data_IF_261629181969
#
_entry.id   IF_261629181969
#
_cell.length_a   1.000
_cell.length_b   1.000
_cell.length_c   1.000
_cell.angle_alpha   90.00
_cell.angle_beta   90.00
_cell.angle_gamma   90.00
#
_symmetry.space_group_name_H-M   'P 1'
#
loop_
_entity.id
_entity.type
_entity.pdbx_description
1 polymer ?
#
# COMPACT_ATOMS: atom_id res chain seq x y z
N UNK A 1 -2.51 27.25 5.45
CA UNK A 1 -1.79 28.47 6.06
C UNK A 1 -1.83 29.46 4.87
N UNK A 2 -0.94 30.90 5.39
CA UNK A 2 -0.88 32.30 4.61
C UNK A 2 0.52 31.71 4.24
N UNK A 3 0.93 32.83 3.50
CA UNK A 3 2.62 33.24 3.34
C UNK A 3 2.62 33.59 4.90
N UNK A 4 4.47 33.53 4.88
CA UNK A 4 5.36 34.11 5.80
C UNK A 4 4.97 32.99 7.26
N UNK A 5 3.93 32.03 7.45
CA UNK A 5 3.76 31.41 8.59
C UNK A 5 4.72 30.38 8.49
N UNK A 6 5.34 29.99 9.51
CA UNK A 6 6.07 28.65 10.20
C UNK A 6 5.30 27.50 9.98
N UNK A 7 5.68 26.90 9.58
CA UNK A 7 5.39 25.16 9.06
C UNK A 7 6.26 24.12 9.35
N UNK A 8 6.06 22.59 10.15
CA UNK A 8 6.60 22.27 10.28
C UNK A 8 6.35 20.82 9.52
N UNK A 9 7.66 19.91 8.81
CA UNK A 9 7.19 18.78 8.39
C UNK A 9 5.60 18.27 7.99
N UNK A 10 5.09 17.82 7.46
CA UNK A 10 4.14 17.32 7.51
C UNK A 10 2.51 18.03 7.79
N UNK A 11 2.68 19.49 7.85
CA UNK A 11 1.98 20.28 8.31
C UNK A 11 1.15 20.66 7.29
N UNK A 12 -0.46 20.53 7.29
CA UNK A 12 -1.42 20.29 6.07
C UNK A 12 -1.68 22.51 5.48
N UNK A 13 -0.65 22.74 4.39
CA UNK A 13 -0.70 23.96 3.64
C UNK A 13 -2.02 23.96 3.17
N UNK A 14 -2.24 23.45 2.16
CA UNK A 14 -3.78 23.81 1.94
C UNK A 14 -4.41 22.24 1.13
N UNK A 15 -5.53 22.34 1.01
CA UNK A 15 -6.77 21.07 0.91
C UNK A 15 -7.43 21.40 -0.42
N UNK A 16 -7.02 20.43 -1.09
CA UNK A 16 -7.63 20.56 -2.45
C UNK A 16 -9.01 19.61 -2.37
N UNK A 17 -10.04 19.64 -3.55
CA UNK A 17 -11.13 18.52 -3.57
C UNK A 17 -11.00 17.87 -5.33
N UNK A 18 -11.68 17.04 -5.06
CA UNK A 18 -11.38 16.31 -6.47
C UNK A 18 -12.82 15.01 -6.69
N UNK A 19 -13.81 15.89 -6.89
CA UNK A 19 -15.30 15.12 -6.71
C UNK A 19 -15.10 13.81 -7.39
N UNK A 20 -14.69 13.66 -8.67
CA UNK A 20 -14.47 12.32 -9.59
C UNK A 20 -13.66 11.38 -8.23
N UNK A 21 -12.60 11.85 -7.86
CA UNK A 21 -11.56 11.09 -6.45
C UNK A 21 -12.47 10.64 -5.65
N UNK A 22 -13.53 11.25 -5.16
CA UNK A 22 -13.89 10.91 -4.28
C UNK A 22 -15.13 10.06 -4.48
N UNK A 23 -16.10 9.91 -5.93
CA UNK A 23 -16.72 8.93 -6.15
C UNK A 23 -16.35 7.63 -6.61
N UNK A 24 -14.58 7.83 -7.11
CA UNK A 24 -14.27 6.42 -7.68
C UNK A 24 -13.80 5.57 -5.78
N UNK A 25 -13.43 6.53 -4.59
CA UNK A 25 -13.32 5.53 -3.06
C UNK A 25 -14.77 5.38 -2.81
N UNK A 26 -15.71 5.99 -3.41
CA UNK A 26 -17.17 5.14 -2.80
C UNK A 26 -17.35 3.93 -3.73
N UNK A 27 -17.35 3.99 -4.54
CA UNK A 27 -17.40 3.06 -5.80
C UNK A 27 -16.36 1.89 -5.46
N UNK A 28 -14.99 1.85 -5.04
CA UNK A 28 -14.14 0.86 -4.87
C UNK A 28 -14.33 0.47 -3.53
N UNK A 29 -15.05 0.93 -2.45
CA UNK A 29 -15.42 0.46 -0.83
C UNK A 29 -16.85 -0.17 -2.16
N UNK A 30 -17.82 -0.26 -2.74
CA UNK A 30 -19.07 -0.62 -2.74
C UNK A 30 -18.66 -1.71 -2.93
N UNK A 31 -17.99 -1.63 -3.93
CA UNK A 31 -17.52 -3.06 -4.44
C UNK A 31 -16.09 -3.94 -4.01
N UNK A 32 -15.98 -3.60 -3.14
CA UNK A 32 -14.88 -4.39 -2.25
C UNK A 32 -15.85 -4.89 -0.99
N UNK A 33 -16.79 -4.59 -0.74
CA UNK A 33 -18.03 -4.75 0.43
C UNK A 33 -18.70 -6.14 -0.30
N UNK A 34 -19.04 -5.77 -1.65
CA UNK A 34 -19.75 -6.64 -2.26
C UNK A 34 -19.47 -7.75 -2.62
N UNK A 35 -17.74 -8.15 -2.84
CA UNK A 35 -17.17 -9.17 -3.06
C UNK A 35 -16.35 -9.98 -1.92
N UNK A 36 -16.78 -8.68 -0.60
CA UNK A 36 -16.62 -9.71 0.52
C UNK A 36 -18.00 -10.45 0.92
N UNK A 37 -18.97 -9.78 0.76
CA UNK A 37 -19.82 -10.52 0.92
C UNK A 37 -20.08 -12.04 0.12
N UNK A 38 -19.61 -11.83 -0.94
CA UNK A 38 -19.87 -12.88 -1.96
C UNK A 38 -19.09 -13.85 -1.43
N UNK A 39 -18.06 -13.80 -1.01
CA UNK A 39 -16.99 -14.53 -0.39
C UNK A 39 -17.86 -15.48 0.70
N UNK A 40 -18.51 -14.59 1.93
CA UNK A 40 -18.88 -14.86 2.86
C UNK A 40 -20.01 -15.98 2.91
N UNK A 41 -20.84 -15.73 1.50
CA UNK A 41 -21.83 -16.52 1.20
C UNK A 41 -21.87 -17.57 0.65
N UNK A 42 -20.50 -17.70 -0.75
CA UNK A 42 -20.31 -18.87 -1.02
C UNK A 42 -19.56 -19.80 0.14
N UNK A 43 -18.55 -19.52 0.91
CA UNK A 43 -17.87 -20.54 2.44
C UNK A 43 -19.33 -21.27 3.19
N UNK A 44 -20.47 -20.39 3.14
CA UNK A 44 -21.06 -20.82 4.16
C UNK A 44 -22.06 -22.14 3.22
N UNK A 45 -22.24 -21.74 1.85
CA UNK A 45 -22.90 -22.80 0.96
C UNK A 45 -21.99 -23.94 1.18
N UNK A 46 -20.65 -23.41 0.89
CA UNK A 46 -19.48 -24.78 0.59
C UNK A 46 -19.09 -25.90 2.15
N UNK A 47 -19.88 -24.77 3.17
CA UNK A 47 -19.39 -25.66 4.52
C UNK A 47 -20.87 -26.87 4.29
N UNK A 48 -22.42 -25.89 4.06
CA UNK A 48 -23.42 -26.89 3.96
C UNK A 48 -23.31 -27.65 3.27
N UNK A 49 -22.51 -27.90 1.77
CA UNK A 49 -22.41 -29.08 1.13
C UNK A 49 -21.21 -29.78 1.51
N UNK A 50 -20.17 -29.34 2.18
CA UNK A 50 -19.28 -30.44 3.18
C UNK A 50 -20.46 -31.10 4.45
N UNK A 51 -21.22 -30.63 4.48
CA UNK A 51 -22.14 -30.90 5.75
C UNK A 51 -22.58 -32.18 5.19
N UNK A 52 -23.40 -31.72 4.22
CA UNK A 52 -24.62 -33.14 3.18
C UNK A 52 -23.49 -34.58 2.81
N UNK A 53 -22.34 -33.80 2.00
CA UNK A 53 -21.66 -35.23 1.98
C UNK A 53 -21.19 -35.76 3.00
N UNK A 54 -20.68 -35.38 4.37
CA UNK A 54 -20.26 -35.66 5.71
C UNK A 54 -21.53 -36.99 6.10
N UNK A 55 -22.55 -36.29 5.93
CA UNK A 55 -24.19 -37.40 6.18
C UNK A 55 -23.95 -38.39 5.17
N UNK A 56 -24.02 -37.80 3.93
CA UNK A 56 -24.22 -38.85 2.67
C UNK A 56 -22.94 -40.14 3.16
N UNK A 57 -21.87 -39.60 3.82
CA UNK A 57 -20.72 -41.03 3.45
C UNK A 57 -21.09 -41.98 5.01
N UNK A 58 -21.42 -40.99 5.86
CA UNK A 58 -21.61 -41.76 7.24
C UNK A 58 -22.64 -42.87 7.07
N UNK A 59 -24.20 -42.04 6.56
CA UNK A 59 -25.14 -43.37 6.40
C UNK A 59 -24.06 -44.83 5.45
N UNK A 60 -23.74 -44.72 4.20
CA UNK A 60 -22.95 -44.87 3.45
C UNK A 60 -21.79 -46.09 4.43
N UNK A 61 -21.49 -45.48 4.92
CA UNK A 61 -20.45 -46.34 5.86
C UNK A 61 -21.26 -47.57 7.20
N UNK A 62 -22.37 -46.77 7.42
CA UNK A 62 -23.39 -48.04 8.50
C UNK A 62 -23.90 -48.93 7.13
N UNK A 63 -23.96 -48.53 6.06
CA UNK A 63 -24.85 -49.54 5.03
C UNK A 63 -23.63 -50.71 4.82
N UNK A 64 -22.70 -50.47 4.16
CA UNK A 64 -21.97 -51.11 4.27
C UNK A 64 -21.04 -52.06 5.67
N UNK A 65 -21.42 -51.41 6.86
CA UNK A 65 -21.15 -52.28 8.18
C UNK A 65 -21.88 -53.39 8.32
N UNK A 66 -22.94 -52.85 7.76
CA UNK A 66 -24.60 -54.16 8.31
C UNK A 66 -24.12 -55.16 6.74
N UNK A 67 -23.79 -54.81 5.85
CA UNK A 67 -24.19 -55.55 4.57
C UNK A 67 -22.95 -56.41 4.64
N UNK A 68 -21.96 -56.15 5.18
CA UNK A 68 -20.61 -56.58 5.00
C UNK A 68 -21.26 -58.08 6.20
N UNK A 69 -21.48 -57.08 7.72
CA UNK A 69 -21.73 -58.44 8.51
C UNK A 69 -23.13 -60.02 7.68
N UNK A 70 -24.01 -59.25 7.02
CA UNK A 70 -24.76 -60.55 6.03
C UNK A 70 -23.72 -61.06 5.05
N UNK A 71 -23.13 -60.52 4.73
CA UNK A 71 -21.77 -61.18 3.83
C UNK A 71 -21.25 -62.15 4.06
N UNK A 72 -20.68 -61.84 5.42
CA UNK A 72 -19.82 -62.76 6.40
C UNK A 72 -20.57 -63.63 6.54
N UNK A 73 -21.98 -63.88 7.55
CA UNK A 73 -22.32 -64.98 7.69
C UNK A 73 -23.13 -65.35 6.73
N UNK A 74 -23.38 -65.46 5.67
CA UNK A 74 -23.55 -65.99 4.71
C UNK A 74 -22.90 -67.03 4.29
N UNK A 75 -21.86 -66.32 3.69
CA UNK A 75 -20.66 -67.11 3.54
C UNK A 75 -20.31 -68.36 4.41
N UNK A 76 -20.28 -68.50 6.05
CA UNK A 76 -20.27 -68.87 6.77
C UNK A 76 -21.38 -70.03 6.67
N UNK A 77 -22.48 -69.57 6.31
CA UNK A 77 -23.64 -70.59 5.82
C UNK A 77 -23.62 -71.79 5.14
N UNK A 78 -22.91 -70.79 3.48
CA UNK A 78 -22.76 -71.57 2.27
C UNK A 78 -21.75 -72.43 2.75
N UNK A 79 -20.63 -72.09 3.17
CA UNK A 79 -19.23 -73.37 3.18
C UNK A 79 -20.13 -74.22 4.37
N UNK A 80 -20.72 -74.34 5.21
CA UNK A 80 -21.37 -75.21 5.53
C UNK A 80 -22.88 -76.25 4.90
N UNK A 81 -23.09 -75.62 3.52
CA UNK A 81 -23.95 -76.54 2.83
C UNK A 81 -25.66 -75.87 3.28
N UNK A 82 -25.53 -74.81 4.07
CA UNK A 82 -26.71 -74.79 5.36
C UNK A 82 -27.92 -73.43 4.15
N UNK A 83 -27.40 -72.58 3.02
CA UNK A 83 -27.80 -71.86 2.23
C UNK A 83 -27.55 -72.14 1.20
N UNK A 84 -28.30 -71.48 -0.04
CA UNK A 84 -28.49 -71.79 -1.24
C UNK A 84 -27.25 -71.19 -1.72
N UNK A 85 -26.47 -71.12 -3.13
CA UNK A 85 -25.48 -70.29 -3.73
C UNK A 85 -25.85 -68.98 -4.35
N UNK A 86 -27.18 -69.31 -4.61
CA UNK A 86 -27.62 -68.17 -5.45
C UNK A 86 -27.95 -66.78 -4.11
N UNK A 87 -28.44 -67.18 -2.77
CA UNK A 87 -28.40 -66.09 -1.22
C UNK A 87 -27.39 -65.59 -1.34
N UNK A 88 -26.28 -66.87 -1.15
CA UNK A 88 -24.54 -66.00 -0.90
C UNK A 88 -24.03 -65.03 -1.74
N UNK A 89 -24.40 -65.54 -3.00
CA UNK A 89 -24.23 -64.28 -4.31
C UNK A 89 -24.73 -63.50 -3.83
N UNK A 90 -26.02 -63.32 -3.86
CA UNK A 90 -26.89 -62.30 -3.62
C UNK A 90 -26.58 -61.05 -2.16
N UNK A 91 -26.12 -61.56 -1.32
CA UNK A 91 -25.05 -61.27 -0.34
C UNK A 91 -23.87 -60.20 -0.70
N UNK A 92 -23.00 -61.12 -1.56
CA UNK A 92 -22.08 -60.27 -1.97
C UNK A 92 -21.95 -59.42 -2.74
N UNK A 93 -23.28 -59.32 -4.19
CA UNK A 93 -22.95 -58.46 -5.16
C UNK A 93 -23.28 -57.27 -3.97
N UNK A 94 -24.34 -57.22 -3.20
CA UNK A 94 -25.14 -56.00 -1.99
C UNK A 94 -23.70 -55.75 -1.41
N UNK A 95 -23.20 -56.14 -0.89
CA UNK A 95 -22.09 -55.64 -0.37
C UNK A 95 -21.16 -55.38 -0.97
N UNK A 96 -20.96 -55.88 -2.03
CA UNK A 96 -20.03 -55.30 -3.32
C UNK A 96 -20.24 -53.92 -3.70
N UNK A 97 -21.23 -53.56 -3.93
CA UNK A 97 -22.48 -52.24 -4.77
C UNK A 97 -22.36 -51.59 -3.63
N UNK A 98 -22.46 -51.40 -1.92
CA UNK A 98 -22.27 -50.70 -1.15
C UNK A 98 -20.79 -50.43 -1.31
N UNK A 99 -20.03 -51.02 -1.11
CA UNK A 99 -18.04 -50.29 -1.08
C UNK A 99 -18.08 -49.91 -1.66
N UNK A 100 -18.73 -50.34 -3.36
CA UNK A 100 -18.40 -49.27 -4.57
C UNK A 100 -19.23 -47.86 -4.15
N UNK A 101 -19.77 -47.57 -3.79
CA UNK A 101 -21.09 -46.56 -3.37
C UNK A 101 -19.81 -45.43 -2.99
N UNK A 102 -19.78 -46.00 -1.55
CA UNK A 102 -18.93 -45.72 -0.39
C UNK A 102 -17.33 -44.94 -1.42
N UNK A 103 -16.83 -45.70 -2.13
CA UNK A 103 -15.91 -45.03 -3.12
C UNK A 103 -15.65 -43.86 -3.70
N UNK A 104 -16.90 -43.89 -4.43
CA UNK A 104 -17.52 -43.03 -5.25
C UNK A 104 -17.66 -41.74 -4.55
N UNK A 105 -18.71 -41.96 -3.09
CA UNK A 105 -19.11 -40.68 -2.05
C UNK A 105 -17.02 -40.24 -1.31
N UNK A 106 -16.16 -41.08 -1.28
CA UNK A 106 -15.20 -40.53 -0.80
C UNK A 106 -14.16 -39.54 -1.99
N UNK A 107 -14.47 -40.30 -3.88
CA UNK A 107 -13.67 -39.43 -4.67
C UNK A 107 -14.09 -38.05 -4.95
N UNK A 108 -15.59 -38.35 -4.85
CA UNK A 108 -16.69 -36.92 -4.51
C UNK A 108 -16.34 -36.04 -3.59
N UNK A 109 -15.82 -36.77 -2.22
CA UNK A 109 -15.06 -35.67 -1.26
C UNK A 109 -13.86 -35.13 -1.63
N UNK A 110 -12.93 -36.12 -2.37
CA UNK A 110 -11.38 -35.56 -2.69
C UNK A 110 -11.69 -34.67 -3.32
N UNK A 111 -12.48 -34.63 -4.34
CA UNK A 111 -12.34 -33.56 -5.71
C UNK A 111 -13.01 -32.29 -5.82
N UNK A 112 -14.27 -32.44 -4.58
CA UNK A 112 -14.80 -30.93 -3.83
C UNK A 112 -13.90 -30.12 -3.12
N UNK A 113 -13.01 -31.14 -2.31
CA UNK A 113 -11.97 -30.15 -1.33
C UNK A 113 -11.29 -29.59 -2.07
N UNK A 114 -10.91 -29.86 -3.54
CA UNK A 114 -9.76 -29.51 -4.37
C UNK A 114 -10.33 -28.34 -4.94
N UNK A 115 -11.28 -28.27 -5.52
CA UNK A 115 -12.51 -27.14 -6.13
C UNK A 115 -12.61 -26.42 -5.23
N UNK A 116 -13.13 -26.17 -4.06
CA UNK A 116 -13.68 -25.54 -3.14
C UNK A 116 -11.91 -24.60 -2.78
N UNK A 117 -10.79 -25.67 -2.25
CA UNK A 117 -9.94 -24.71 -1.94
C UNK A 117 -9.26 -24.04 -3.02
N UNK A 118 -9.14 -24.59 -4.70
CA UNK A 118 -8.94 -23.06 -5.69
C UNK A 118 -9.82 -22.43 -6.01
N UNK A 119 -10.99 -22.59 -5.52
CA UNK A 119 -12.31 -21.04 -5.55
C UNK A 119 -11.80 -20.30 -4.51
N UNK A 120 -11.72 -20.86 -3.22
CA UNK A 120 -11.79 -19.84 -2.06
C UNK A 120 -10.79 -19.26 -2.27
N UNK A 121 -9.25 -19.84 -2.88
CA UNK A 121 -7.97 -19.00 -3.00
C UNK A 121 -7.96 -18.05 -4.41
N UNK A 122 -8.71 -18.61 -5.26
CA UNK A 122 -9.14 -17.30 -6.37
C UNK A 122 -9.44 -15.90 -5.59
N UNK A 123 -10.74 -16.27 -5.04
CA UNK A 123 -11.48 -14.96 -4.70
C UNK A 123 -10.81 -14.11 -3.84
N UNK A 124 -9.67 -14.77 -2.69
CA UNK A 124 -8.94 -14.05 -2.12
C UNK A 124 -8.18 -12.95 -2.86
N UNK A 125 -7.43 -13.83 -3.71
CA UNK A 125 -6.27 -13.43 -4.33
C UNK A 125 -7.26 -12.39 -4.99
N UNK A 126 -8.38 -12.21 -5.67
CA UNK A 126 -9.06 -11.00 -6.15
C UNK A 126 -9.35 -9.63 -4.90
N UNK A 127 -9.94 -10.32 -3.36
CA UNK A 127 -9.92 -9.23 -2.65
C UNK A 127 -9.09 -8.28 -2.60
N UNK A 128 -7.79 -9.27 -2.40
CA UNK A 128 -6.07 -8.36 -2.23
C UNK A 128 -6.12 -7.60 -3.07
N UNK A 129 -6.43 -7.99 -4.36
CA UNK A 129 -5.70 -7.14 -5.65
C UNK A 129 -6.77 -5.23 -5.10
N UNK A 130 -7.95 -6.10 -4.93
CA UNK A 130 -9.37 -4.59 -4.65
C UNK A 130 -8.56 -3.78 -3.30
N UNK A 131 -8.19 -4.64 -2.03
CA UNK A 131 -7.79 -4.21 -1.17
C UNK A 131 -6.59 -3.30 -1.57
N UNK A 132 -5.75 -3.93 -2.71
CA UNK A 132 -4.13 -2.82 -2.90
C UNK A 132 -5.06 -1.60 -3.89
N UNK A 133 -5.50 -1.98 -4.45
CA UNK A 133 -6.29 -1.02 -4.99
C UNK A 133 -7.26 0.55 -4.72
N UNK A 134 -7.80 -0.07 -3.66
CA UNK A 134 -8.20 0.99 -2.73
C UNK A 134 -7.35 1.72 -1.89
N UNK A 135 -6.06 1.24 -1.10
CA UNK A 135 -5.35 1.41 -0.97
C UNK A 135 -4.42 2.75 -1.80
N UNK A 136 -4.41 2.37 -2.81
CA UNK A 136 -4.11 3.66 -3.97
C UNK A 136 -4.72 4.41 -3.84
N UNK A 137 -6.01 4.35 -3.69
CA UNK A 137 -6.81 5.49 -3.98
C UNK A 137 -6.48 6.50 -2.86
N UNK A 138 -7.15 5.54 -1.90
CA UNK A 138 -6.78 6.25 -0.23
C UNK A 138 -5.44 7.22 -0.60
N UNK A 139 -4.80 6.58 -0.85
CA UNK A 139 -2.99 7.72 -0.67
C UNK A 139 -3.09 9.06 -1.98
N UNK A 140 -4.01 8.58 -2.98
CA UNK A 140 -4.06 9.69 -3.63
C UNK A 140 -5.16 10.49 -3.33
N UNK A 141 -5.96 10.26 -2.49
CA UNK A 141 -7.31 11.27 -1.82
C UNK A 141 -6.29 11.97 -0.39
N UNK A 142 -5.43 11.13 0.10
CA UNK A 142 -4.28 11.81 1.24
C UNK A 142 -3.42 12.73 0.70
N UNK A 143 -3.07 12.63 -0.71
CA UNK A 143 -2.26 13.59 -1.68
C UNK A 143 -3.07 14.79 -2.25
N UNK A 144 -4.50 15.45 -1.89
CA UNK A 144 -4.67 16.26 -2.24
C UNK A 144 -4.61 17.10 -0.63
N UNK A 145 -4.51 16.78 0.04
CA UNK A 145 -3.61 17.54 1.37
C UNK A 145 -2.26 17.81 0.94
N UNK A 146 -1.76 19.42 0.64
CA UNK A 146 -0.06 19.18 0.34
C UNK A 146 0.49 19.76 1.85
N UNK A 147 1.21 19.21 1.71
CA UNK A 147 2.07 19.11 3.34
C UNK A 147 3.02 19.71 3.08
N UNK A 148 3.89 20.26 3.84
CA UNK A 148 5.57 21.09 3.84
C UNK A 148 6.10 20.19 3.88
N UNK A 149 7.29 19.63 3.05
CA UNK A 149 7.94 18.34 2.87
C UNK A 149 9.23 18.71 3.71
N UNK A 150 9.46 20.00 4.13
CA UNK A 150 10.52 20.30 4.86
C UNK A 150 10.29 21.93 6.30
N UNK A 151 10.11 21.67 7.66
CA UNK A 151 10.33 22.36 8.34
C UNK A 151 10.70 23.82 7.78
N UNK A 152 9.99 25.25 8.07
CA UNK A 152 10.45 26.69 7.28
C UNK A 152 9.02 27.37 7.27
N UNK A 153 9.71 28.33 6.65
CA UNK A 153 8.17 29.67 6.08
C UNK A 153 7.74 29.60 4.96
N UNK A 154 6.39 29.54 4.95
CA UNK A 154 5.64 29.88 3.56
C UNK A 154 6.19 31.00 2.69
N UNK A 155 6.77 30.64 1.93
CA UNK A 155 7.53 31.93 1.41
C UNK A 155 6.54 32.40 0.12
N UNK A 156 6.17 31.79 -0.65
CA UNK A 156 4.87 32.13 -1.68
C UNK A 156 3.98 31.11 -1.66
N UNK A 157 3.11 31.57 -2.03
CA UNK A 157 1.67 30.79 -2.11
C UNK A 157 0.53 31.31 -3.39
N UNK A 158 0.67 30.48 -4.45
CA UNK A 158 0.37 30.76 -5.60
C UNK A 158 -1.29 30.28 -6.02
N UNK A 159 -1.79 29.74 -4.74
CA UNK A 159 -3.09 28.91 -4.79
C UNK A 159 -3.90 29.47 -4.27
N UNK A 160 -5.45 30.11 -5.33
CA UNK A 160 -6.25 30.93 -4.69
C UNK A 160 -7.41 29.66 -4.54
N UNK A 161 -8.32 30.75 -3.21
CA UNK A 161 -9.12 29.48 -3.08
C UNK A 161 -10.43 29.05 -4.24
N UNK A 162 -10.51 28.12 -4.11
CA UNK A 162 -11.69 27.99 -5.67
C UNK A 162 -10.81 27.93 -7.27
N UNK A 163 -9.59 28.22 -7.31
CA UNK A 163 -8.80 27.88 -8.37
C UNK A 163 -8.63 26.09 -8.51
N UNK A 164 -9.03 26.08 -10.11
CA UNK A 164 -8.42 24.60 -10.51
C UNK A 164 -7.10 24.76 -10.47
N UNK A 165 -6.36 23.34 -10.24
CA UNK A 165 -4.84 23.22 -10.35
C UNK A 165 -4.86 21.69 -11.24
N UNK A 166 -3.61 22.17 -12.30
CA UNK A 166 -3.24 20.68 -13.08
C UNK A 166 -2.06 20.33 -12.26
N UNK A 167 -1.56 19.17 -12.49
CA UNK A 167 -0.77 18.56 -12.25
C UNK A 167 0.47 18.76 -12.56
N UNK A 168 1.60 19.35 -11.74
CA UNK A 168 2.84 19.79 -12.44
C UNK A 168 2.60 21.46 -12.48
N UNK A 169 2.01 22.05 -11.87
CA UNK A 169 1.73 23.49 -11.52
C UNK A 169 2.30 23.92 -10.12
N UNK A 170 3.24 24.53 -10.19
CA UNK A 170 3.77 25.47 -9.11
C UNK A 170 2.88 25.94 -8.42
N UNK A 171 2.58 25.85 -7.01
CA UNK A 171 1.86 26.29 -6.10
C UNK A 171 2.30 26.84 -4.95
N UNK A 172 3.68 27.00 -4.96
CA UNK A 172 4.08 27.95 -4.16
C UNK A 172 5.58 27.12 -3.35
N UNK A 173 6.29 27.66 -2.42
CA UNK A 173 7.66 27.54 -2.43
C UNK A 173 7.48 27.84 -0.51
N UNK A 174 8.25 26.71 0.03
CA UNK A 174 8.89 27.07 1.24
C UNK A 174 10.60 27.44 1.46
N UNK A 175 10.55 27.90 2.44
CA UNK A 175 11.67 28.64 2.42
C UNK A 175 12.17 28.05 4.04
N UNK A 176 13.52 26.93 3.74
CA UNK A 176 14.37 26.50 5.46
C UNK A 176 15.14 27.73 5.48
N UNK A 177 14.72 27.73 6.68
CA UNK A 177 15.49 29.27 7.55
C UNK A 177 16.83 28.51 8.39
N UNK A 178 16.85 27.38 8.38
CA UNK A 178 18.06 26.72 9.30
C UNK A 178 18.98 26.97 8.62
N UNK A 179 19.22 27.18 7.54
CA UNK A 179 21.03 27.85 6.87
C UNK A 179 20.23 28.81 5.89
N UNK A 180 21.41 29.84 6.34
CA UNK A 180 21.24 31.10 4.73
C UNK A 180 22.59 30.98 4.19
N UNK A 181 22.81 31.09 2.87
CA UNK A 181 24.39 31.81 1.90
C UNK A 181 24.18 32.54 1.79
N UNK A 182 25.11 33.55 1.62
CA UNK A 182 25.22 34.74 1.14
C UNK A 182 26.50 34.49 -0.43
N UNK A 183 25.44 35.16 -1.58
CA UNK A 183 26.33 35.01 -2.36
C UNK A 183 26.83 36.30 -3.21
N UNK A 184 28.18 36.46 -2.99
CA UNK A 184 28.99 37.76 -3.31
C UNK A 184 29.04 37.50 -5.07
N UNK A 185 29.06 38.82 -6.08
CA UNK A 185 29.55 39.10 -6.60
C UNK A 185 30.94 39.29 -6.66
N UNK A 186 31.87 38.90 -7.04
CA UNK A 186 33.36 39.81 -7.06
C UNK A 186 33.54 39.77 -8.82
N UNK A 187 34.74 41.08 -8.95
CA UNK A 187 35.56 41.14 -9.91
C UNK A 187 36.46 40.13 -10.28
N UNK A 188 36.50 39.98 -11.90
CA UNK A 188 37.01 39.17 -12.36
C UNK A 188 38.69 38.99 -11.94
N UNK A 189 39.12 40.22 -11.84
CA UNK A 189 40.21 40.73 -11.11
C UNK A 189 41.06 39.41 -10.04
N UNK A 190 40.29 39.30 -9.68
CA UNK A 190 40.21 38.43 -7.61
C UNK A 190 40.23 37.10 -8.05
N UNK A 191 40.02 36.42 -9.37
CA UNK A 191 39.76 34.96 -9.59
C UNK A 191 40.64 34.48 -9.56
N UNK A 192 42.03 34.36 -9.28
CA UNK A 192 42.79 33.51 -8.92
C UNK A 192 43.75 33.79 -7.43
N UNK A 193 42.78 34.58 -6.58
CA UNK A 193 43.08 35.17 -5.13
C UNK A 193 41.89 34.72 -4.03
N UNK A 194 40.85 34.29 -4.92
CA UNK A 194 39.73 33.63 -4.16
C UNK A 194 39.36 32.00 -4.14
N UNK A 195 40.35 31.77 -3.16
CA UNK A 195 40.04 30.08 -3.05
C UNK A 195 38.71 29.74 -1.53
N UNK A 196 38.49 28.76 -1.89
CA UNK A 196 37.70 27.95 -0.71
C UNK A 196 38.47 27.78 0.36
N UNK A 197 37.41 28.30 1.34
CA UNK A 197 38.14 28.25 2.72
C UNK A 197 38.88 29.87 3.60
N UNK A 198 38.44 30.97 2.57
CA UNK A 198 38.70 32.19 2.67
C UNK A 198 37.77 32.42 3.88
N UNK A 199 38.10 33.90 4.82
CA UNK A 199 36.95 34.18 5.77
C UNK A 199 36.51 35.66 5.02
N UNK A 200 35.58 35.96 4.99
CA UNK A 200 34.82 37.25 4.62
C UNK A 200 34.31 37.59 5.98
N UNK A 201 33.86 38.95 6.14
CA UNK A 201 33.12 39.57 7.34
C UNK A 201 32.69 41.09 6.47
N UNK A 202 31.23 41.07 7.07
CA UNK A 202 30.23 42.35 6.68
C UNK A 202 29.75 42.68 8.29
N UNK A 203 29.63 43.98 8.13
CA UNK A 203 29.14 44.78 9.48
C UNK A 203 27.71 45.11 9.50
N UNK A 204 27.32 44.71 10.41
CA UNK A 204 25.34 44.99 10.45
C UNK A 204 25.04 45.23 12.21
N UNK A 205 24.39 46.75 11.91
CA UNK A 205 24.22 47.22 13.47
C UNK A 205 24.96 46.86 14.58
N UNK A 206 26.09 47.37 14.12
CA UNK A 206 27.68 47.85 14.95
C UNK A 206 28.05 46.14 15.45
N UNK A 207 27.27 45.28 14.93
CA UNK A 207 27.55 43.31 14.72
C UNK A 207 28.69 43.40 13.39
N UNK A 208 29.69 42.58 13.97
CA UNK A 208 30.73 41.87 12.72
C UNK A 208 30.01 40.80 12.88
N UNK A 209 29.50 40.24 11.66
CA UNK A 209 29.38 38.87 11.23
C UNK A 209 30.78 38.01 10.43
N UNK A 210 31.45 36.79 10.87
CA UNK A 210 32.19 36.15 10.13
C UNK A 210 31.96 35.03 9.16
N UNK A 211 32.08 35.02 7.61
CA UNK A 211 31.18 33.71 6.93
C UNK A 211 33.12 33.11 6.52
N UNK A 212 32.48 32.15 6.16
CA UNK A 212 33.77 30.99 5.02
C UNK A 212 33.18 30.89 3.82
N UNK A 213 34.16 30.98 2.86
CA UNK A 213 34.40 31.15 1.66
C UNK A 213 34.14 29.30 1.05
N UNK A 214 32.80 29.03 0.95
CA UNK A 214 32.60 27.25 0.32
C UNK A 214 32.71 26.80 -1.15
N UNK A 215 32.60 27.97 -1.79
CA UNK A 215 32.16 27.75 -3.13
C UNK A 215 32.32 28.90 -3.99
N UNK A 216 33.18 28.61 -5.05
CA UNK A 216 33.66 29.70 -6.37
C UNK A 216 33.05 29.09 -7.15
N UNK A 217 32.47 30.13 -7.97
CA UNK A 217 32.28 29.81 -9.53
C UNK A 217 32.68 30.05 -10.45
N UNK A 218 33.12 29.03 -11.42
CA UNK A 218 34.60 29.59 -12.30
C UNK A 218 33.94 30.81 -13.37
N UNK A 219 32.62 30.25 -13.80
CA UNK A 219 31.81 31.02 -14.83
C UNK A 219 31.92 32.64 -14.75
N UNK A 220 32.58 33.63 -15.34
CA UNK A 220 32.52 34.84 -15.30
C UNK A 220 31.28 35.45 -16.12
N UNK A 221 30.63 36.38 -15.43
CA UNK A 221 29.68 36.76 -16.43
C UNK A 221 29.91 38.53 -16.14
N UNK A 222 29.97 39.64 -17.26
CA UNK A 222 29.73 41.04 -17.15
C UNK A 222 30.96 41.49 -16.21
N UNK A 223 32.21 40.77 -16.22
CA UNK A 223 33.82 40.96 -15.47
C UNK A 223 33.46 40.54 -14.07
N UNK A 224 32.68 39.77 -13.23
CA UNK A 224 32.32 39.31 -12.48
C UNK A 224 32.06 37.65 -12.36
N UNK A 225 32.31 37.17 -11.23
CA UNK A 225 32.04 35.66 -10.69
C UNK A 225 31.52 35.61 -9.18
N UNK A 226 30.67 34.24 -9.09
CA UNK A 226 29.82 33.92 -7.65
C UNK A 226 30.85 33.71 -6.90
N UNK A 227 30.52 33.29 -5.66
CA UNK A 227 30.74 33.06 -4.97
C UNK A 227 30.01 32.99 -3.48
N UNK A 228 30.02 31.92 -3.17
CA UNK A 228 28.89 31.60 -1.63
C UNK A 228 29.75 31.44 -0.42
N UNK A 229 28.98 31.64 0.35
CA UNK A 229 29.98 32.20 1.53
C UNK A 229 28.27 31.22 3.07
N UNK A 230 29.17 30.70 3.75
CA UNK A 230 28.30 30.50 4.89
C UNK A 230 28.63 31.15 6.03
N UNK A 231 28.02 30.99 6.96
CA UNK A 231 28.13 32.09 8.00
C UNK A 231 28.84 30.81 9.25
N UNK A 232 30.19 31.61 9.66
CA UNK A 232 30.67 30.34 10.87
C UNK A 232 30.49 30.38 12.04
N UNK A 233 29.71 31.63 12.33
CA UNK A 233 28.97 31.44 13.77
C UNK A 233 27.49 32.07 13.64
N UNK A 234 27.25 32.32 14.84
CA UNK A 234 25.73 33.33 14.59
C UNK A 234 24.78 33.75 13.54
N UNK A 235 24.21 33.31 13.14
CA UNK A 235 23.13 34.17 11.92
C UNK A 235 22.33 35.43 12.49
N UNK A 236 22.80 36.18 11.86
CA UNK A 236 22.16 37.75 12.53
C UNK A 236 20.75 37.91 12.50
N UNK A 237 20.13 38.34 13.39
CA UNK A 237 18.62 38.40 13.82
C UNK A 237 17.92 39.00 12.37
N UNK A 238 16.53 38.56 12.37
CA UNK A 238 15.87 39.24 11.81
C UNK A 238 16.59 39.38 9.68
N UNK A 239 17.44 38.04 9.82
CA UNK A 239 18.23 38.08 8.57
C UNK A 239 16.88 37.67 7.11
N UNK A 240 16.59 38.52 6.03
CA UNK A 240 15.59 37.89 5.06
C UNK A 240 16.33 37.68 3.82
N UNK A 241 15.64 36.79 3.01
CA UNK A 241 16.17 36.36 1.76
C UNK A 241 16.02 37.21 0.50
N UNK A 242 17.16 37.60 -0.29
CA UNK A 242 17.35 38.27 -1.09
C UNK A 242 17.73 39.79 -0.68
N UNK A 243 18.29 40.07 1.05
CA UNK A 243 18.72 41.38 0.93
C UNK A 243 20.31 41.09 1.00
N UNK A 244 21.02 42.58 0.21
CA UNK A 244 22.38 43.00 -0.21
C UNK A 244 23.16 43.60 0.91
N UNK A 245 23.87 43.08 1.37
CA UNK A 245 25.27 43.70 1.99
C UNK A 245 26.34 43.90 1.02
N UNK A 246 27.15 44.85 1.66
CA UNK A 246 28.28 45.11 1.09
C UNK A 246 29.57 44.58 1.95
N UNK A 247 30.64 43.54 1.12
CA UNK A 247 31.44 42.94 1.91
C UNK A 247 33.10 43.68 1.79
#
# INVERSE_FOLDING_TARGET
HEEGSKVKRGDVILEMSNNSLSMQILQSEADLAEKQNILRNTLISMEQERLSLRQEKLQLDLEVSRLRRTYEQNKELYENDLIAKEEYLQSEENYQLAVNKRTLILERQKQDSLYRSSQVQQMEESLKSMELNMKLIRERVDNLKVKAPIDGEVGMLDAVLGQSLSQGMNIGQINDLSAYKVQAQIDEHYIDRVTTGLTASFERQDNKFEMSLRKVYPEVRNGQFKADFRFSDELPENIRRGQTYYL
#
